data_IF_550092938741
#
_entry.id   IF_550092938741
#
_cell.length_a   1.000
_cell.length_b   1.000
_cell.length_c   1.000
_cell.angle_alpha   90.00
_cell.angle_beta   90.00
_cell.angle_gamma   90.00
#
_symmetry.space_group_name_H-M   'P 1'
#
loop_
_entity.id
_entity.type
_entity.pdbx_description
1 polymer ?
#
# COMPACT_ATOMS: atom_id res chain seq x y z
N UNK A 1 28.77 46.60 4.60
CA UNK A 1 28.03 46.29 3.21
C UNK A 1 27.06 45.21 3.41
N UNK A 2 25.82 45.63 3.50
CA UNK A 2 24.23 44.49 4.00
C UNK A 2 24.54 43.77 2.82
N UNK A 3 24.57 42.32 2.71
CA UNK A 3 24.72 41.35 1.24
C UNK A 3 23.68 40.90 2.23
N UNK A 4 22.39 40.19 1.25
CA UNK A 4 21.37 39.24 1.46
C UNK A 4 22.36 37.59 0.90
N UNK A 5 22.20 36.47 1.64
CA UNK A 5 23.00 35.77 1.49
C UNK A 5 21.79 34.28 1.36
N UNK A 6 22.05 33.19 0.48
CA UNK A 6 21.23 32.16 0.13
C UNK A 6 21.46 31.50 0.88
N UNK A 7 20.78 30.62 1.79
CA UNK A 7 21.21 29.33 2.86
C UNK A 7 21.28 27.94 1.69
N UNK A 8 22.79 27.46 1.71
CA UNK A 8 22.65 26.07 0.78
C UNK A 8 22.06 25.31 1.51
N UNK A 9 21.60 24.28 0.43
CA UNK A 9 21.62 22.68 0.76
C UNK A 9 23.09 22.49 1.81
N UNK A 10 22.28 21.40 3.32
CA UNK A 10 23.26 21.11 4.33
C UNK A 10 23.96 19.88 3.25
N UNK A 11 25.34 19.85 3.47
CA UNK A 11 26.04 18.69 2.85
C UNK A 11 26.78 17.97 4.12
N UNK A 12 26.33 18.32 5.32
CA UNK A 12 26.60 17.03 6.37
C UNK A 12 26.01 15.95 6.35
N UNK A 13 26.57 15.11 7.27
CA UNK A 13 25.90 13.70 7.29
C UNK A 13 25.51 13.65 8.75
N UNK A 14 24.30 13.40 8.68
CA UNK A 14 23.14 13.52 10.02
C UNK A 14 24.29 11.79 11.27
N UNK A 15 23.94 12.11 12.78
CA UNK A 15 24.72 10.46 13.35
C UNK A 15 23.53 9.55 12.77
N UNK A 16 24.06 8.33 13.26
CA UNK A 16 23.09 7.48 12.68
C UNK A 16 21.50 7.27 14.03
N UNK A 17 20.77 6.75 13.27
CA UNK A 17 19.46 6.89 13.90
C UNK A 17 19.61 6.03 15.21
N UNK A 18 20.54 4.80 15.34
CA UNK A 18 20.96 3.94 16.90
C UNK A 18 22.56 3.69 16.35
N UNK A 19 22.87 2.58 17.26
CA UNK A 19 24.29 2.45 16.96
C UNK A 19 24.10 1.09 15.89
N UNK A 20 25.17 1.14 15.43
CA UNK A 20 24.89 -0.12 14.33
C UNK A 20 23.98 0.06 13.36
N UNK A 21 22.84 0.94 13.08
CA UNK A 21 22.00 1.09 12.11
C UNK A 21 22.63 1.76 10.91
N UNK A 22 21.94 1.66 9.94
CA UNK A 22 22.47 1.84 8.16
C UNK A 22 21.86 2.70 8.27
N UNK A 23 20.69 3.68 8.64
CA UNK A 23 20.06 4.77 8.65
C UNK A 23 20.88 6.17 9.49
N UNK A 24 21.24 7.31 8.84
CA UNK A 24 21.21 8.21 9.13
C UNK A 24 20.23 9.12 9.83
N UNK A 25 19.95 10.46 10.60
CA UNK A 25 19.37 11.33 10.65
C UNK A 25 19.28 12.38 9.57
N UNK A 26 18.20 12.30 9.13
CA UNK A 26 17.80 13.63 8.15
C UNK A 26 17.81 14.78 8.54
N UNK A 27 18.59 15.61 7.56
CA UNK A 27 18.57 16.98 7.75
C UNK A 27 17.27 17.63 7.75
N UNK A 28 16.66 18.21 8.99
CA UNK A 28 15.67 19.62 9.15
C UNK A 28 15.91 20.60 8.49
N UNK A 29 16.22 21.59 9.42
CA UNK A 29 16.58 23.05 8.53
C UNK A 29 18.29 23.47 9.54
N UNK A 30 18.28 24.74 9.15
CA UNK A 30 18.61 25.54 9.73
C UNK A 30 18.51 26.42 11.20
N UNK A 31 19.15 26.20 12.12
CA UNK A 31 18.96 27.09 13.03
C UNK A 31 20.44 28.53 13.34
N UNK A 32 19.63 29.54 13.17
CA UNK A 32 20.53 30.69 13.05
C UNK A 32 19.69 31.65 14.26
N UNK A 33 20.68 31.66 15.26
CA UNK A 33 19.75 32.07 16.76
C UNK A 33 18.69 31.98 16.84
N UNK A 34 18.32 31.00 17.51
CA UNK A 34 17.00 30.49 17.41
C UNK A 34 15.96 30.49 16.35
N UNK A 35 15.86 30.93 15.20
CA UNK A 35 15.15 31.07 14.11
C UNK A 35 15.21 29.56 13.13
N UNK A 36 14.25 29.23 12.95
CA UNK A 36 14.03 28.04 11.63
C UNK A 36 14.16 28.80 10.59
N UNK A 37 15.29 28.14 9.54
CA UNK A 37 15.27 28.84 8.22
C UNK A 37 15.96 27.57 7.29
N UNK A 38 15.35 27.11 6.37
CA UNK A 38 15.21 26.63 4.97
C UNK A 38 16.67 26.60 3.91
N UNK A 39 16.86 25.75 3.06
CA UNK A 39 17.56 25.98 2.52
C UNK A 39 16.61 27.14 1.29
N UNK A 40 17.72 27.54 0.39
CA UNK A 40 16.97 28.62 -0.40
C UNK A 40 16.05 30.21 0.20
N UNK A 41 16.42 29.68 1.77
CA UNK A 41 16.09 31.06 2.31
C UNK A 41 16.86 32.37 2.28
N UNK A 42 16.43 33.60 2.24
CA UNK A 42 17.06 34.31 1.94
C UNK A 42 18.06 35.10 3.50
N UNK A 43 18.93 35.32 3.64
CA UNK A 43 19.08 36.21 4.95
C UNK A 43 20.08 37.16 4.86
N UNK A 44 19.61 38.56 5.80
CA UNK A 44 20.57 39.33 5.83
C UNK A 44 21.69 39.30 6.86
N UNK A 45 22.62 39.09 6.11
CA UNK A 45 24.15 39.59 7.04
C UNK A 45 24.69 40.53 6.98
N UNK A 46 24.46 40.55 8.26
CA UNK A 46 24.95 42.06 9.49
C UNK A 46 26.49 41.81 10.19
N UNK A 47 26.52 40.29 10.31
CA UNK A 47 27.41 40.18 11.25
C UNK A 47 28.16 39.17 11.27
N UNK A 48 28.87 38.50 12.10
CA UNK A 48 29.28 36.92 12.03
C UNK A 48 28.25 36.29 12.16
N UNK A 49 27.57 35.47 11.55
CA UNK A 49 26.39 34.20 11.62
C UNK A 49 26.60 32.85 11.73
N UNK A 50 26.77 31.82 12.81
CA UNK A 50 26.00 30.12 12.45
C UNK A 50 25.61 29.66 12.46
N UNK A 51 24.94 29.36 11.27
CA UNK A 51 23.71 27.87 11.04
C UNK A 51 24.19 26.53 11.70
N UNK A 52 23.81 26.58 12.34
CA UNK A 52 22.95 25.39 13.23
C UNK A 52 22.84 24.03 12.22
N UNK A 53 22.93 23.27 12.20
CA UNK A 53 22.46 21.94 11.03
C UNK A 53 21.29 21.12 12.29
N UNK A 54 20.00 21.27 12.14
CA UNK A 54 18.95 20.29 12.86
C UNK A 54 18.74 19.23 12.32
N UNK A 55 18.66 18.42 12.80
CA UNK A 55 18.83 16.69 12.40
C UNK A 55 16.94 15.99 13.10
N UNK A 56 16.57 15.49 12.13
CA UNK A 56 15.11 14.64 12.46
C UNK A 56 15.46 12.85 12.27
N UNK A 57 14.68 12.24 12.76
CA UNK A 57 14.45 10.49 12.04
C UNK A 57 13.98 10.66 10.63
N UNK A 58 14.63 10.03 9.84
CA UNK A 58 14.37 9.70 8.86
C UNK A 58 12.12 9.42 8.51
N UNK A 59 11.45 9.85 8.13
CA UNK A 59 10.77 9.16 7.26
C UNK A 59 10.79 7.87 7.21
N UNK A 60 9.15 7.23 7.30
CA UNK A 60 9.13 5.68 6.64
C UNK A 60 8.05 5.62 5.85
N UNK A 61 8.30 4.68 5.01
CA UNK A 61 7.51 4.57 4.53
C UNK A 61 6.20 3.03 5.25
N UNK A 62 5.25 2.75 5.32
CA UNK A 62 4.68 1.74 6.18
C UNK A 62 3.96 1.06 5.17
N UNK A 63 3.97 -0.17 5.21
CA UNK A 63 3.03 -1.19 4.62
C UNK A 63 2.34 -1.89 5.55
N UNK A 64 1.09 -1.59 4.79
CA UNK A 64 -0.47 -2.38 5.53
C UNK A 64 -0.48 -3.92 4.27
N UNK A 65 -0.41 -5.00 5.01
CA UNK A 65 -0.97 -6.27 3.97
C UNK A 65 -2.32 -6.07 3.46
N UNK A 66 -3.06 -6.15 4.53
CA UNK A 66 -4.10 -5.31 4.23
C UNK A 66 -4.91 -6.92 3.53
N UNK A 67 -4.61 -8.09 4.50
CA UNK A 67 -4.84 -9.46 3.88
C UNK A 67 -5.54 -9.99 5.02
N UNK A 68 -6.60 -9.08 6.06
CA UNK A 68 -7.10 -9.68 7.34
C UNK A 68 -5.80 -10.21 8.62
N UNK A 69 -5.12 -10.14 8.27
CA UNK A 69 -3.79 -10.75 9.25
C UNK A 69 -3.29 -9.73 10.26
N UNK A 70 -3.63 -8.30 9.54
CA UNK A 70 -2.60 -7.14 10.16
C UNK A 70 -1.29 -6.92 10.24
N UNK A 71 -0.50 -7.72 9.51
CA UNK A 71 0.50 -7.39 9.30
C UNK A 71 1.21 -6.50 8.48
N UNK A 72 2.24 -5.88 8.87
CA UNK A 72 2.54 -4.29 9.22
C UNK A 72 4.31 -4.52 8.74
N UNK A 73 5.19 -3.69 8.06
CA UNK A 73 6.57 -3.66 7.55
C UNK A 73 6.75 -2.22 7.44
N UNK A 74 7.72 -1.69 8.11
CA UNK A 74 8.06 -0.10 7.84
C UNK A 74 9.29 -0.43 7.39
N UNK A 75 9.95 0.58 6.83
CA UNK A 75 11.29 0.65 6.13
C UNK A 75 11.08 2.61 6.37
N UNK A 76 12.54 2.81 6.86
CA UNK A 76 12.87 4.21 6.99
C UNK A 76 13.45 4.75 5.66
N UNK A 77 13.30 5.72 5.63
CA UNK A 77 13.82 6.31 3.94
C UNK A 77 15.29 6.94 4.27
N UNK A 78 16.29 6.70 2.73
CA UNK A 78 17.44 6.88 3.38
C UNK A 78 17.41 8.70 3.34
N UNK A 79 18.36 9.62 3.21
CA UNK A 79 18.31 11.01 3.38
C UNK A 79 18.12 11.33 2.05
N UNK A 80 18.46 11.05 0.76
CA UNK A 80 17.75 10.88 -0.41
C UNK A 80 16.32 12.10 -0.66
N UNK A 81 15.52 11.11 0.21
CA UNK A 81 13.96 11.25 0.47
C UNK A 81 13.48 10.35 -0.55
N UNK A 82 14.11 9.98 -1.37
CA UNK A 82 14.14 8.63 -2.56
C UNK A 82 13.71 7.45 -1.83
N UNK A 83 12.34 7.04 -2.54
CA UNK A 83 11.84 5.47 -2.18
C UNK A 83 11.11 4.89 -3.18
N UNK A 84 11.63 3.75 -3.28
CA UNK A 84 11.20 2.76 -4.77
C UNK A 84 10.01 1.98 -4.11
N UNK A 85 8.89 2.00 -4.32
CA UNK A 85 8.05 1.20 -3.79
C UNK A 85 8.28 -0.46 -3.85
N UNK A 86 8.07 -1.19 -2.58
CA UNK A 86 8.60 -3.00 -2.95
C UNK A 86 7.21 -3.66 -3.53
N UNK A 87 7.35 -4.34 -3.93
CA UNK A 87 6.65 -6.10 -4.71
C UNK A 87 6.10 -6.54 -3.29
N UNK A 88 4.63 -7.15 -3.29
CA UNK A 88 4.11 -7.30 -2.29
C UNK A 88 4.95 -8.53 -1.84
N UNK A 89 5.81 -9.49 -2.89
CA UNK A 89 6.35 -10.81 -3.14
C UNK A 89 7.58 -10.26 -2.13
N UNK A 90 8.24 -9.19 -2.22
CA UNK A 90 9.16 -9.03 -1.80
C UNK A 90 9.42 -9.68 0.02
N UNK A 91 10.74 -10.13 0.08
CA UNK A 91 10.82 -11.03 1.39
C UNK A 91 10.90 -10.36 2.30
N UNK A 92 10.91 -9.03 2.49
CA UNK A 92 11.30 -8.03 3.27
C UNK A 92 9.97 -7.94 3.96
N UNK A 93 8.76 -7.84 3.29
CA UNK A 93 7.76 -7.86 3.86
C UNK A 93 6.90 -9.03 4.52
N UNK A 94 7.21 -10.17 3.93
CA UNK A 94 6.52 -11.40 4.57
C UNK A 94 4.74 -11.51 4.36
N UNK A 95 4.70 -10.45 3.20
CA UNK A 95 3.12 -10.84 3.31
C UNK A 95 2.64 -11.96 2.58
N UNK A 96 1.35 -12.56 2.66
CA UNK A 96 0.88 -13.39 1.62
C UNK A 96 -0.67 -13.17 1.79
N UNK A 97 -1.65 -13.08 0.66
CA UNK A 97 -2.70 -13.33 0.68
C UNK A 97 -3.18 -14.39 -0.59
N UNK A 98 -3.77 -15.49 -0.20
CA UNK A 98 -3.92 -16.34 -1.08
C UNK A 98 -5.48 -16.41 -1.80
N UNK A 99 -5.35 -16.49 -2.78
CA UNK A 99 -6.32 -16.60 -3.94
C UNK A 99 -6.87 -15.06 -4.00
N UNK A 100 -5.98 -13.96 -3.67
CA UNK A 100 -5.69 -12.96 -4.25
C UNK A 100 -4.55 -12.73 -5.23
N UNK A 101 -5.25 -11.66 -6.23
CA UNK A 101 -4.49 -11.03 -7.14
C UNK A 101 -3.58 -9.53 -6.38
N UNK A 102 -2.32 -9.12 -6.24
CA UNK A 102 -1.72 -8.20 -5.83
C UNK A 102 -2.26 -7.10 -6.88
N UNK A 103 -2.88 -5.61 -7.05
CA UNK A 103 -3.05 -5.09 -7.70
C UNK A 103 -2.33 -3.42 -7.53
N UNK A 104 -1.65 -3.40 -6.47
CA UNK A 104 -0.64 -2.33 -6.38
C UNK A 104 -0.98 -1.65 -4.85
N UNK A 105 -0.31 -0.57 -4.57
CA UNK A 105 -0.26 -0.07 -3.16
C UNK A 105 -1.26 1.44 -3.12
N UNK A 106 -2.30 1.29 -2.50
CA UNK A 106 -2.83 2.55 -2.31
C UNK A 106 -2.14 3.58 -1.33
N UNK A 107 -1.96 4.49 -1.74
CA UNK A 107 -1.08 5.62 -1.34
C UNK A 107 -1.66 7.45 -1.31
N UNK A 108 -2.45 8.11 0.08
CA UNK A 108 -3.20 8.93 -0.28
C UNK A 108 -4.54 8.98 -1.13
N UNK A 109 -5.27 7.77 -1.11
CA UNK A 109 -6.29 7.54 -2.20
C UNK A 109 -5.49 7.23 -3.50
N UNK A 110 -4.58 7.34 -4.12
CA UNK A 110 -4.20 6.75 -5.10
C UNK A 110 -3.56 5.45 -5.40
N UNK A 111 -3.87 4.63 -5.95
CA UNK A 111 -3.31 3.64 -6.28
C UNK A 111 -1.83 3.65 -7.40
N UNK A 112 -1.00 2.84 -6.70
CA UNK A 112 0.71 2.99 -6.97
C UNK A 112 1.21 1.50 -7.78
N UNK A 113 1.72 1.78 -8.61
CA UNK A 113 2.01 -0.35 -9.09
C UNK A 113 3.22 0.10 -8.30
N UNK A 114 3.96 -1.57 -7.59
CA UNK A 114 5.48 -1.63 -7.03
C UNK A 114 6.33 -0.81 -8.64
N UNK A 115 7.46 -0.63 -7.83
CA UNK A 115 8.57 -0.40 -8.57
C UNK A 115 8.44 1.22 -8.70
N UNK A 116 7.23 1.85 -8.11
CA UNK A 116 6.88 3.50 -8.51
C UNK A 116 8.02 4.45 -7.24
N UNK A 117 9.09 4.96 -8.22
CA UNK A 117 9.58 6.00 -7.58
C UNK A 117 8.80 6.83 -6.67
N UNK A 118 9.45 7.60 -5.16
CA UNK A 118 8.21 7.68 -4.73
C UNK A 118 9.48 9.71 -3.87
N UNK A 119 9.21 10.81 -4.05
CA UNK A 119 9.69 11.43 -2.83
C UNK A 119 8.90 11.51 -1.62
N UNK A 120 9.86 11.34 -0.65
CA UNK A 120 9.01 11.12 0.60
C UNK A 120 10.13 12.23 1.71
N UNK A 121 8.82 13.31 1.38
CA UNK A 121 8.76 14.07 2.30
C UNK A 121 8.26 14.27 3.79
N UNK A 122 7.41 13.27 4.36
CA UNK A 122 6.47 13.06 5.08
C UNK A 122 6.75 11.50 5.61
N UNK A 123 5.85 10.96 6.66
CA UNK A 123 5.59 9.32 6.76
C UNK A 123 4.47 8.95 5.63
N UNK A 124 4.81 8.30 4.68
CA UNK A 124 3.74 7.30 3.69
C UNK A 124 3.50 6.22 4.47
N UNK A 125 1.73 6.06 4.40
CA UNK A 125 1.24 4.73 4.12
C UNK A 125 0.70 3.90 3.20
N UNK A 126 1.59 2.65 2.74
CA UNK A 126 1.25 2.09 1.70
C UNK A 126 0.17 0.98 2.02
N UNK A 127 -0.79 1.01 1.34
CA UNK A 127 -1.61 -0.39 2.18
C UNK A 127 -2.43 -1.41 0.72
N UNK A 128 -2.02 -2.46 0.91
CA UNK A 128 -1.92 -3.25 -0.40
C UNK A 128 -3.66 -3.51 -0.62
N UNK A 129 -3.72 -3.16 -2.23
CA UNK A 129 -4.91 -3.58 -2.84
C UNK A 129 -4.84 -4.60 -3.33
N UNK A 130 -6.33 -5.68 -3.08
CA UNK A 130 -5.82 -6.86 -3.51
C UNK A 130 -7.27 -6.76 -4.23
N UNK A 131 -7.33 -8.32 -5.49
CA UNK A 131 -8.24 -8.61 -6.75
C UNK A 131 -8.99 -10.16 -5.88
N UNK A 132 -9.75 -10.52 -5.50
CA UNK A 132 -10.19 -11.75 -4.94
C UNK A 132 -9.91 -12.38 -6.92
N UNK A 133 -9.31 -13.59 -7.18
CA UNK A 133 -9.76 -14.84 -8.09
C UNK A 133 -10.80 -15.60 -7.61
N UNK A 134 -11.82 -15.67 -6.29
CA UNK A 134 -12.66 -16.01 -6.28
C UNK A 134 -14.07 -15.66 -7.16
N UNK A 135 -14.91 -16.43 -7.39
CA UNK A 135 -15.97 -16.13 -8.16
C UNK A 135 -16.95 -16.65 -7.31
N UNK A 136 -18.42 -16.07 -7.18
CA UNK A 136 -19.46 -17.22 -6.13
C UNK A 136 -20.58 -17.59 -7.53
N UNK A 137 -20.41 -19.01 -7.43
CA UNK A 137 -22.01 -20.06 -7.77
C UNK A 137 -22.45 -20.05 -7.28
N UNK A 138 -23.79 -19.03 -7.69
CA UNK A 138 -25.33 -18.97 -6.99
C UNK A 138 -26.41 -19.72 -7.42
N UNK A 139 -27.19 -20.48 -7.14
CA UNK A 139 -28.15 -21.23 -7.52
C UNK A 139 -29.82 -20.93 -7.62
N UNK A 140 -30.66 -20.37 -8.64
CA UNK A 140 -31.76 -20.02 -8.70
C UNK A 140 -32.70 -21.41 -8.85
N UNK A 141 -33.77 -21.06 -8.42
CA UNK A 141 -34.42 -22.23 -8.39
C UNK A 141 -35.81 -22.22 -9.48
N UNK A 142 -35.82 -21.04 -10.21
CA UNK A 142 -36.48 -20.10 -11.10
C UNK A 142 -37.80 -20.98 -11.13
N UNK A 143 -38.47 -20.56 -10.19
CA UNK A 143 -39.86 -20.83 -10.00
C UNK A 143 -40.08 -21.93 -9.04
N UNK A 144 -39.05 -23.00 -8.69
CA UNK A 144 -39.37 -23.77 -7.92
C UNK A 144 -39.72 -23.13 -6.41
N UNK A 145 -39.15 -24.29 -5.45
CA UNK A 145 -38.95 -24.04 -4.13
C UNK A 145 -37.84 -24.46 -3.29
N UNK A 146 -37.87 -24.39 -2.06
CA UNK A 146 -35.88 -24.50 -1.82
C UNK A 146 -35.34 -23.58 -1.69
N UNK A 147 -33.71 -24.08 -1.10
CA UNK A 147 -32.73 -23.36 -1.37
C UNK A 147 -31.46 -24.31 -1.27
N UNK A 148 -30.49 -23.52 -2.22
CA UNK A 148 -28.92 -24.12 -1.91
C UNK A 148 -28.28 -22.61 -1.86
N UNK A 149 -26.99 -23.25 -0.97
CA UNK A 149 -26.15 -22.27 -0.67
C UNK A 149 -25.25 -22.14 -1.86
N UNK A 150 -24.91 -20.21 -1.88
CA UNK A 150 -23.60 -20.64 -2.72
C UNK A 150 -22.46 -20.85 -2.45
N UNK A 151 -21.23 -21.16 -3.40
CA UNK A 151 -20.04 -21.49 -2.76
C UNK A 151 -19.10 -20.70 -3.69
N UNK A 152 -18.10 -20.30 -2.93
CA UNK A 152 -16.93 -19.24 -3.76
C UNK A 152 -15.76 -20.61 -4.30
N UNK A 153 -15.54 -20.43 -5.48
CA UNK A 153 -14.78 -21.31 -6.09
C UNK A 153 -13.58 -20.27 -7.10
N UNK A 154 -12.54 -20.69 -6.89
CA UNK A 154 -11.40 -20.36 -7.62
C UNK A 154 -11.72 -19.62 -9.49
N UNK A 155 -11.68 -18.52 -9.84
CA UNK A 155 -11.91 -18.44 -11.19
C UNK A 155 -11.01 -19.51 -12.31
N UNK A 156 -11.29 -19.86 -13.23
CA UNK A 156 -10.25 -20.38 -14.24
C UNK A 156 -9.78 -21.94 -13.57
N UNK A 157 -10.80 -22.41 -12.52
CA UNK A 157 -10.76 -24.05 -12.75
C UNK A 157 -12.23 -24.44 -12.85
N UNK A 158 -11.94 -25.84 -13.22
CA UNK A 158 -13.62 -26.67 -13.29
C UNK A 158 -14.03 -26.45 -11.79
N UNK A 159 -15.39 -26.78 -12.00
CA UNK A 159 -16.08 -26.75 -10.63
C UNK A 159 -17.32 -27.54 -11.05
N UNK A 160 -17.40 -28.85 -10.64
CA UNK A 160 -18.68 -29.93 -10.71
C UNK A 160 -20.24 -29.30 -10.15
N UNK A 161 -21.09 -29.23 -10.97
CA UNK A 161 -22.06 -28.82 -10.48
C UNK A 161 -22.79 -29.79 -9.61
N UNK A 162 -23.82 -29.55 -8.73
CA UNK A 162 -23.84 -30.34 -7.77
C UNK A 162 -25.68 -30.66 -8.20
N UNK A 163 -25.33 -31.38 -7.67
CA UNK A 163 -27.40 -32.19 -7.61
C UNK A 163 -28.36 -31.18 -7.84
N UNK A 164 -29.56 -30.93 -8.25
CA UNK A 164 -30.64 -30.07 -7.94
C UNK A 164 -31.60 -30.24 -6.52
N UNK A 165 -31.40 -29.73 -5.94
CA UNK A 165 -32.02 -30.02 -4.26
C UNK A 165 -33.85 -29.02 -4.54
N UNK A 166 -33.60 -28.42 -5.30
CA UNK A 166 -35.21 -27.73 -5.74
C UNK A 166 -36.09 -28.42 -6.05
N UNK A 167 -37.08 -28.11 -5.06
CA UNK A 167 -38.65 -28.62 -5.76
C UNK A 167 -39.43 -28.40 -6.57
N UNK A 168 -39.41 -29.30 -7.71
CA UNK A 168 -40.36 -28.40 -8.83
C UNK A 168 -41.59 -27.48 -8.41
N UNK A 169 -42.26 -26.63 -9.53
CA UNK A 169 -42.92 -25.38 -8.61
C UNK A 169 -44.33 -26.15 -9.15
N UNK A 170 -44.61 -27.21 -9.67
CA UNK A 170 -45.72 -28.13 -9.67
C UNK A 170 -45.29 -29.73 -10.04
N UNK A 171 -46.14 -30.37 -9.48
CA UNK A 171 -46.28 -31.88 -9.12
C UNK A 171 -45.99 -33.24 -11.10
N UNK A 172 -46.57 -31.92 -11.70
CA UNK A 172 -46.20 -32.46 -13.49
C UNK A 172 -44.52 -32.12 -14.16
N UNK A 173 -43.66 -31.70 -13.16
CA UNK A 173 -42.25 -31.03 -13.32
C UNK A 173 -41.33 -31.71 -13.02
N UNK A 174 -40.23 -32.10 -13.52
CA UNK A 174 -38.79 -32.75 -12.64
C UNK A 174 -38.10 -31.45 -13.26
N UNK A 175 -36.84 -31.80 -12.10
CA UNK A 175 -35.37 -30.78 -12.67
C UNK A 175 -35.30 -31.35 -13.87
N UNK A 176 -34.50 -30.98 -14.76
CA UNK A 176 -34.89 -31.31 -16.01
C UNK A 176 -32.63 -30.67 -16.49
N UNK A 177 -32.59 -29.62 -15.95
CA UNK A 177 -30.68 -29.47 -16.45
C UNK A 177 -30.54 -28.02 -15.63
N UNK A 178 -29.09 -27.68 -15.42
CA UNK A 178 -29.34 -26.03 -15.17
C UNK A 178 -28.66 -25.66 -16.74
N UNK A 179 -28.74 -24.36 -16.36
CA UNK A 179 -28.56 -23.33 -17.27
C UNK A 179 -27.49 -22.26 -17.14
N UNK A 180 -26.35 -22.18 -17.52
CA UNK A 180 -25.66 -21.25 -17.47
C UNK A 180 -25.16 -20.33 -18.76
N UNK A 181 -25.50 -19.11 -18.44
CA UNK A 181 -25.18 -18.47 -19.87
C UNK A 181 -26.37 -18.49 -20.82
N UNK A 182 -27.04 -19.30 -20.73
CA UNK A 182 -28.15 -19.70 -21.74
C UNK A 182 -27.97 -21.45 -22.36
N UNK A 183 -26.56 -21.63 -22.01
CA UNK A 183 -26.46 -23.34 -22.01
C UNK A 183 -26.99 -24.22 -21.01
N UNK A 184 -27.06 -25.79 -21.66
CA UNK A 184 -27.66 -26.84 -20.97
C UNK A 184 -26.34 -27.56 -20.25
N UNK A 185 -26.48 -27.67 -19.14
CA UNK A 185 -25.55 -28.32 -17.87
C UNK A 185 -25.88 -29.94 -17.54
#
# INVERSE_FOLDING_TARGET
DDHDYILPECSFQGAAVAEGSPYHKAFSHWNIDGVERYPGDEINVTGDITCKAVWRNPYNVTYFANNETGDIARFPVADSGKYTLLDYNDPSLGFQYDNHDFEGWMIDGKLKDAGTELDVTSEVIAVAKWKSKNATVSFDANGGSGSMDSVQVEQGTEYEIPECEFQAPDNTKNFSCWTIGGERY
#
